data_IF_968509355445
#
_entry.id   IF_968509355445
#
_cell.length_a   1.000
_cell.length_b   1.000
_cell.length_c   1.000
_cell.angle_alpha   90.00
_cell.angle_beta   90.00
_cell.angle_gamma   90.00
#
_symmetry.space_group_name_H-M   'P 1'
#
loop_
_entity.id
_entity.type
_entity.pdbx_description
1 polymer ?
#
# COMPACT_ATOMS: atom_id res chain seq x y z
N UNK A 1 -9.77 6.66 5.01
CA UNK A 1 -10.33 7.38 3.82
C UNK A 1 -9.95 6.32 2.49
N UNK A 2 -10.94 5.98 1.45
CA UNK A 2 -10.43 5.14 0.57
C UNK A 2 -9.60 5.32 -0.72
N UNK A 3 -9.65 6.58 -0.80
CA UNK A 3 -8.35 7.23 -2.11
C UNK A 3 -7.08 6.72 -1.36
N UNK A 4 -6.46 6.77 -0.39
CA UNK A 4 -5.60 6.30 0.58
C UNK A 4 -5.25 5.19 0.47
N UNK A 5 -6.30 4.49 0.76
CA UNK A 5 -5.86 2.94 0.86
C UNK A 5 -5.94 2.41 -0.50
N UNK A 6 -6.41 2.53 -1.93
CA UNK A 6 -5.98 2.61 -3.30
C UNK A 6 -4.54 2.50 -3.28
N UNK A 7 -4.14 4.14 -2.93
CA UNK A 7 -3.28 4.78 -3.00
C UNK A 7 -2.08 3.43 -2.72
N UNK A 8 -2.37 2.84 -1.22
CA UNK A 8 -1.22 1.78 -1.15
C UNK A 8 -1.18 0.43 -1.67
N UNK A 9 -2.69 0.38 -2.33
CA UNK A 9 -2.51 -0.79 -3.02
C UNK A 9 -1.24 -0.76 -4.23
N UNK A 10 -1.59 0.70 -4.86
CA UNK A 10 -0.74 1.03 -5.78
C UNK A 10 1.01 0.84 -5.94
N UNK A 11 0.80 1.95 -4.88
CA UNK A 11 2.51 2.02 -4.23
C UNK A 11 2.71 0.44 -4.26
N UNK A 12 2.11 -0.41 -3.55
CA UNK A 12 2.88 -1.84 -3.06
C UNK A 12 3.24 -2.30 -4.50
N UNK A 13 2.18 -1.83 -5.52
CA UNK A 13 2.52 -2.70 -6.75
C UNK A 13 3.04 -2.23 -7.23
N UNK A 14 3.52 -1.28 -7.61
CA UNK A 14 4.41 -0.18 -8.48
C UNK A 14 6.09 -0.74 -7.81
N UNK A 15 6.54 -0.78 -6.45
CA UNK A 15 7.58 -1.04 -5.72
C UNK A 15 7.59 -2.20 -5.39
N UNK A 16 6.94 -3.60 -5.76
CA UNK A 16 7.25 -4.94 -5.38
C UNK A 16 6.70 -5.66 -6.78
N UNK A 17 6.31 -4.95 -7.77
CA UNK A 17 5.79 -5.57 -8.89
C UNK A 17 4.66 -7.12 -8.71
N UNK A 18 4.25 -6.82 -7.45
CA UNK A 18 3.25 -7.71 -7.43
C UNK A 18 1.91 -7.31 -7.29
N UNK A 19 0.80 -7.99 -7.85
CA UNK A 19 -0.66 -7.34 -7.60
C UNK A 19 -1.06 -8.52 -6.60
N UNK A 20 -1.41 -7.94 -5.39
CA UNK A 20 -2.03 -8.99 -4.47
C UNK A 20 -3.12 -9.40 -4.55
N UNK A 21 -4.30 -9.32 -5.53
CA UNK A 21 -5.38 -10.31 -6.16
C UNK A 21 -5.00 -10.77 -7.15
N UNK A 22 -3.73 -11.10 -8.16
CA UNK A 22 -3.72 -11.99 -9.54
C UNK A 22 -4.14 -13.66 -8.86
N UNK A 23 -4.91 -13.25 -10.36
CA UNK A 23 -5.70 -14.87 -10.69
C UNK A 23 -7.30 -14.93 -9.73
N UNK A 24 -7.63 -13.81 -9.19
CA UNK A 24 -8.98 -14.03 -8.86
C UNK A 24 -10.13 -13.63 -9.69
N UNK A 25 -9.69 -13.02 -11.15
CA UNK A 25 -10.68 -12.56 -12.03
C UNK A 25 -11.97 -13.46 -12.03
N UNK A 26 -11.58 -14.74 -12.30
CA UNK A 26 -12.89 -16.14 -12.32
C UNK A 26 -13.17 -16.51 -10.81
N UNK A 27 -12.59 -15.70 -9.22
CA UNK A 27 -12.94 -16.61 -8.04
C UNK A 27 -14.08 -15.79 -6.97
N UNK A 28 -14.39 -14.01 -7.95
CA UNK A 28 -15.49 -13.43 -7.69
C UNK A 28 -14.96 -12.66 -6.08
N UNK A 29 -15.50 -11.20 -6.14
CA UNK A 29 -15.25 -10.58 -5.12
C UNK A 29 -15.53 -10.80 -3.64
N UNK A 30 -15.97 -11.96 -3.51
CA UNK A 30 -16.03 -12.43 -1.89
C UNK A 30 -14.30 -13.24 -1.55
N UNK A 31 -13.77 -13.77 -2.50
CA UNK A 31 -12.00 -14.38 -2.39
C UNK A 31 -11.44 -12.83 -1.83
N UNK A 32 -11.57 -11.57 -2.80
CA UNK A 32 -10.81 -10.31 -2.76
C UNK A 32 -11.31 -9.64 -1.35
N UNK A 33 -12.69 -9.66 -1.09
CA UNK A 33 -12.69 -9.38 0.15
C UNK A 33 -12.29 -9.84 1.36
N UNK A 34 -12.46 -11.77 1.49
CA UNK A 34 -11.88 -11.97 2.13
C UNK A 34 -10.45 -11.91 2.33
N UNK A 35 -9.26 -11.53 1.55
CA UNK A 35 -7.80 -11.15 1.64
C UNK A 35 -7.72 -9.63 2.43
N UNK A 36 -8.84 -8.49 1.87
CA UNK A 36 -8.61 -7.31 2.19
C UNK A 36 -8.73 -7.31 3.93
N UNK A 37 -10.30 -7.63 3.80
CA UNK A 37 -10.37 -7.80 5.57
C UNK A 37 -8.99 -8.91 6.31
N UNK A 38 -8.34 -9.97 5.79
CA UNK A 38 -7.35 -10.62 6.76
C UNK A 38 -6.48 -9.77 6.89
N UNK A 39 -5.92 -8.94 5.79
CA UNK A 39 -4.77 -8.06 5.84
C UNK A 39 -3.42 -8.72 5.63
N UNK A 40 -3.87 -10.02 5.16
CA UNK A 40 -2.47 -11.17 4.89
C UNK A 40 -1.93 -11.07 3.50
N UNK A 41 -2.23 -9.87 3.03
CA UNK A 41 -1.94 -9.98 1.52
C UNK A 41 -0.55 -9.09 1.33
N UNK A 42 -0.66 -8.18 2.61
CA UNK A 42 0.30 -7.13 2.66
C UNK A 42 1.66 -7.62 2.91
N UNK A 43 2.26 -7.94 2.16
CA UNK A 43 3.70 -9.09 2.69
C UNK A 43 4.75 -8.56 1.77
N UNK A 44 6.11 -7.89 2.59
CA UNK A 44 7.28 -7.69 1.75
C UNK A 44 7.93 -8.53 1.95
N UNK A 45 8.73 -8.76 0.72
CA UNK A 45 9.43 -9.93 0.46
C UNK A 45 10.48 -9.63 1.21
N UNK A 46 11.55 -10.46 1.56
CA UNK A 46 12.95 -10.22 2.05
C UNK A 46 13.70 -10.01 1.10
N UNK A 47 14.05 -10.04 0.07
CA UNK A 47 14.33 -9.88 -2.10
C UNK A 47 14.10 -7.95 -1.83
N UNK A 48 12.95 -7.63 -1.72
CA UNK A 48 12.70 -6.37 -1.89
C UNK A 48 13.75 -5.06 -1.34
N UNK A 49 14.42 -4.13 -1.79
CA UNK A 49 15.71 -3.40 -1.41
C UNK A 49 14.24 -1.89 -1.26
N UNK A 50 13.73 -1.88 -0.60
CA UNK A 50 12.77 -1.05 -0.24
C UNK A 50 13.07 0.19 1.28
N UNK A 51 13.04 1.20 0.91
CA UNK A 51 13.37 1.85 1.83
C UNK A 51 12.46 1.38 2.99
N UNK A 52 12.87 1.50 4.23
CA UNK A 52 11.75 0.63 5.65
C UNK A 52 10.42 2.05 5.80
N UNK A 53 11.00 3.67 5.46
CA UNK A 53 10.02 4.22 5.49
C UNK A 53 9.25 4.13 4.80
N UNK A 54 9.20 4.14 3.61
CA UNK A 54 7.97 3.61 1.64
C UNK A 54 7.66 2.20 2.44
N UNK A 55 8.28 1.62 3.09
CA UNK A 55 7.11 0.43 3.40
C UNK A 55 6.47 0.88 4.41
N UNK A 56 6.55 1.28 5.50
CA UNK A 56 6.14 1.67 6.25
C UNK A 56 4.61 2.77 5.43
N UNK A 57 4.60 3.74 4.60
CA UNK A 57 3.94 4.17 4.42
C UNK A 57 3.01 3.39 3.61
N UNK A 58 3.45 2.45 3.26
CA UNK A 58 2.68 1.59 1.86
C UNK A 58 1.62 0.97 3.42
N UNK A 59 2.37 0.54 5.01
CA UNK A 59 1.66 -0.27 5.93
C UNK A 59 0.54 0.52 6.44
N UNK A 60 0.68 1.59 6.94
CA UNK A 60 -0.38 2.55 7.17
C UNK A 60 -1.53 3.17 5.71
N UNK A 61 -1.11 3.29 5.08
CA UNK A 61 -2.10 3.95 3.50
C UNK A 61 -3.59 2.31 3.57
N UNK A 62 -2.64 1.41 4.03
CA UNK A 62 -3.39 -0.11 3.74
C UNK A 62 -3.78 -0.32 5.57
N UNK A 63 -3.91 0.64 6.19
CA UNK A 63 -4.21 -0.28 7.38
C UNK A 63 -5.74 -0.32 7.24
N UNK A 64 -5.83 -1.56 8.15
CA UNK A 64 -7.75 -1.80 8.29
C UNK A 64 -8.74 -0.91 8.73
N UNK A 65 -8.63 -0.34 9.78
CA UNK A 65 -8.78 0.92 10.51
C UNK A 65 -8.78 2.20 9.44
N UNK A 66 -10.02 2.87 9.06
CA UNK A 66 -9.37 3.87 8.10
C UNK A 66 -9.21 5.43 8.68
N UNK A 67 -9.10 5.15 10.31
CA UNK A 67 -9.32 6.50 11.14
C UNK A 67 -7.58 6.09 10.98
N UNK A 68 -6.56 5.49 10.99
CA UNK A 68 -5.37 5.04 10.85
C UNK A 68 -4.83 5.46 9.61
N UNK A 69 -5.22 5.26 8.55
CA UNK A 69 -4.86 6.18 7.46
C UNK A 69 -3.71 7.59 7.40
N UNK A 70 -2.96 8.17 6.98
CA UNK A 70 -2.92 8.73 6.48
C UNK A 70 -3.88 9.96 6.06
N UNK A 71 -4.16 10.98 5.92
CA UNK A 71 -5.13 12.00 5.16
C UNK A 71 -4.05 12.22 3.29
N UNK A 72 -4.80 12.44 2.61
CA UNK A 72 -4.30 12.79 1.72
C UNK A 72 -3.26 14.32 1.47
N UNK A 73 -3.86 14.99 2.57
CA UNK A 73 -2.39 16.51 2.63
C UNK A 73 -1.50 15.33 3.24
N UNK A 74 -1.67 15.20 4.48
CA UNK A 74 -0.08 14.27 5.46
C UNK A 74 0.57 12.99 4.35
N UNK A 75 -0.27 12.68 3.63
CA UNK A 75 0.46 11.72 2.48
C UNK A 75 1.11 12.52 1.56
N UNK A 76 0.22 13.67 0.68
CA UNK A 76 1.50 14.47 -0.37
C UNK A 76 2.40 15.11 0.50
N UNK A 77 2.71 15.79 1.90
CA UNK A 77 3.83 16.34 2.63
C UNK A 77 5.08 15.32 2.61
N UNK A 78 4.67 14.16 3.07
CA UNK A 78 5.31 13.19 3.03
C UNK A 78 6.11 12.71 1.84
N UNK A 79 5.17 12.49 0.96
CA UNK A 79 5.92 12.40 -0.71
C UNK A 79 6.85 13.31 -0.92
N UNK A 80 6.16 14.68 -1.24
CA UNK A 80 6.92 15.98 -1.37
C UNK A 80 8.52 15.91 -0.64
N UNK A 81 8.46 15.89 0.60
CA UNK A 81 9.79 15.98 1.23
C UNK A 81 10.52 15.01 0.96
N UNK A 82 10.09 13.70 0.16
CA UNK A 82 11.16 12.30 -0.10
C UNK A 82 11.08 12.46 -1.29
N UNK A 83 10.52 13.62 -2.13
CA UNK A 83 11.02 14.17 -4.02
C UNK A 83 11.72 14.73 -3.67
N UNK A 84 12.23 15.89 -2.69
CA UNK A 84 13.45 16.59 -2.47
C UNK A 84 14.32 16.03 -2.01
N UNK A 85 14.56 14.63 -1.47
CA UNK A 85 15.52 14.04 -0.93
C UNK A 85 16.11 13.38 -1.82
N UNK A 86 15.36 13.07 -2.81
CA UNK A 86 15.75 12.03 -3.62
C UNK A 86 16.44 12.90 -5.03
N UNK A 87 16.29 14.16 -5.12
CA UNK A 87 16.51 14.79 -6.27
C UNK A 87 17.61 15.59 -5.81
N UNK A 88 18.42 15.65 -4.43
CA UNK A 88 19.94 16.44 -4.01
C UNK A 88 20.81 15.06 -4.22
#
# INVERSE_FOLDING_TARGET
PSDVYAFGIIAYFLFTGEFPFRGNYGSGRKKVRGKVISGNWLKFQENVNLPSLLMELIKHCCDRDPSKRPTAFKLGVITEAWSMDIGS
#
